data_IF_845643210862
#
_entry.id   IF_845643210862
#
_cell.length_a   1.000
_cell.length_b   1.000
_cell.length_c   1.000
_cell.angle_alpha   90.00
_cell.angle_beta   90.00
_cell.angle_gamma   90.00
#
_symmetry.space_group_name_H-M   'P 1'
#
loop_
_entity.id
_entity.type
_entity.pdbx_description
1 polymer ?
#
# COMPACT_ATOMS: atom_id res chain seq x y z
N UNK A 1 8.61 -15.66 21.91
CA UNK A 1 9.71 -14.79 21.72
C UNK A 1 8.86 -13.24 22.43
N UNK A 2 9.45 -12.31 23.23
CA UNK A 2 8.98 -11.51 24.35
C UNK A 2 8.91 -10.39 23.43
N UNK A 3 8.32 -9.78 23.15
CA UNK A 3 8.24 -8.06 22.61
C UNK A 3 8.32 -7.23 24.02
N UNK A 4 8.99 -6.49 23.90
CA UNK A 4 8.87 -5.49 24.68
C UNK A 4 8.83 -4.13 24.26
N UNK A 5 7.60 -3.29 24.64
CA UNK A 5 7.40 -1.95 23.53
C UNK A 5 7.61 -1.29 24.79
N UNK A 6 8.27 -0.15 24.92
CA UNK A 6 8.32 0.75 25.82
C UNK A 6 7.46 1.81 25.35
N UNK A 7 6.59 2.02 26.33
CA UNK A 7 5.48 3.03 25.94
C UNK A 7 5.90 4.18 27.11
N UNK A 8 5.96 5.24 26.20
CA UNK A 8 6.62 6.53 27.36
C UNK A 8 4.82 7.07 27.67
N UNK A 9 4.57 7.35 28.65
CA UNK A 9 3.25 7.53 28.72
C UNK A 9 3.59 8.48 30.01
N UNK A 10 3.02 9.86 29.85
CA UNK A 10 2.74 11.05 30.63
C UNK A 10 3.85 11.73 31.05
N UNK A 11 3.75 13.34 30.56
CA UNK A 11 4.85 14.52 31.15
C UNK A 11 3.65 15.27 32.13
N UNK A 12 4.79 14.59 32.79
CA UNK A 12 3.79 15.95 34.71
C UNK A 12 4.90 16.89 34.26
N UNK A 13 4.05 17.84 34.33
CA UNK A 13 5.00 19.70 34.59
C UNK A 13 4.14 19.97 35.70
N UNK A 14 5.75 19.93 36.65
CA UNK A 14 5.48 20.69 38.01
C UNK A 14 6.02 22.51 37.70
N UNK A 15 5.51 23.47 38.14
CA UNK A 15 6.08 24.63 37.74
C UNK A 15 6.67 24.97 39.52
N UNK A 16 7.73 24.85 38.97
CA UNK A 16 8.20 25.95 40.29
C UNK A 16 9.40 26.87 39.99
N UNK A 17 8.86 27.95 40.45
CA UNK A 17 9.99 28.96 40.15
C UNK A 17 11.28 28.60 38.86
N UNK A 18 11.00 29.17 38.09
CA UNK A 18 11.80 29.82 36.87
C UNK A 18 13.08 28.93 36.29
N UNK A 19 13.05 27.53 36.16
CA UNK A 19 13.50 26.64 35.19
C UNK A 19 12.08 25.10 35.33
N UNK A 20 11.83 25.14 34.08
CA UNK A 20 11.03 23.90 33.46
C UNK A 20 12.37 22.68 33.72
N UNK A 21 11.66 21.92 34.22
CA UNK A 21 12.65 20.58 34.51
C UNK A 21 12.11 19.19 34.07
N UNK A 22 12.27 18.59 32.99
CA UNK A 22 11.50 17.60 32.66
C UNK A 22 11.77 16.24 32.77
N UNK A 23 11.07 15.36 33.91
CA UNK A 23 11.81 13.92 34.43
C UNK A 23 11.06 13.09 33.36
N UNK A 24 11.61 12.38 32.97
CA UNK A 24 11.06 10.90 32.64
C UNK A 24 11.18 9.83 33.50
N UNK A 25 10.13 9.36 34.11
CA UNK A 25 9.85 8.15 34.95
C UNK A 25 9.79 7.27 33.89
N UNK A 26 10.63 5.91 34.16
CA UNK A 26 10.28 4.55 33.72
C UNK A 26 9.37 3.90 34.42
N UNK A 27 8.21 3.11 33.91
CA UNK A 27 7.40 2.78 34.48
C UNK A 27 8.13 1.19 34.28
N UNK A 28 8.38 0.66 35.29
CA UNK A 28 8.31 -0.72 35.09
C UNK A 28 7.17 -1.98 34.89
N UNK A 29 6.79 -2.05 33.71
CA UNK A 29 5.48 -2.83 33.87
C UNK A 29 6.15 -4.31 33.06
N UNK A 30 5.57 -5.27 34.67
CA UNK A 30 5.59 -6.99 34.48
C UNK A 30 3.98 -6.96 34.59
N UNK A 31 3.11 -6.60 33.62
CA UNK A 31 1.51 -7.03 33.36
C UNK A 31 1.88 -7.87 32.63
N UNK A 32 1.56 -8.86 32.60
CA UNK A 32 1.09 -9.97 31.50
C UNK A 32 -0.40 -9.59 30.94
N UNK A 33 -0.38 -9.53 29.78
CA UNK A 33 -1.56 -9.31 29.57
C UNK A 33 -2.73 -10.65 28.58
N UNK A 34 -2.90 -11.33 29.17
CA UNK A 34 -3.51 -12.74 28.98
C UNK A 34 -4.09 -12.32 27.16
N UNK A 35 -4.14 -13.34 25.97
CA UNK A 35 -4.47 -12.80 24.90
C UNK A 35 -5.91 -13.15 25.10
N UNK A 36 -6.80 -12.04 24.26
CA UNK A 36 -8.12 -12.13 24.26
C UNK A 36 -8.64 -10.83 23.98
N UNK A 37 -8.57 -10.52 23.00
CA UNK A 37 -9.67 -9.96 21.56
C UNK A 37 -9.33 -9.84 20.55
N UNK A 38 -10.29 -9.84 19.77
CA UNK A 38 -9.74 -9.66 17.86
C UNK A 38 -10.41 -8.56 17.95
N UNK A 39 -9.59 -7.52 17.93
CA UNK A 39 -9.09 -6.49 17.05
C UNK A 39 -9.03 -6.56 15.75
N UNK A 40 -9.63 -6.39 14.76
CA UNK A 40 -9.32 -6.90 13.48
C UNK A 40 -9.00 -5.42 12.79
N UNK A 41 -8.04 -4.26 13.73
CA UNK A 41 -7.66 -2.80 12.95
C UNK A 41 -6.57 -3.88 11.86
N UNK A 42 -6.98 -3.68 10.63
CA UNK A 42 -5.96 -3.74 9.66
C UNK A 42 -4.90 -2.93 9.83
N UNK A 43 -3.88 -3.33 10.39
CA UNK A 43 -2.23 -2.71 10.79
C UNK A 43 -1.83 -2.66 9.37
N UNK A 44 -1.80 -1.71 9.08
CA UNK A 44 -0.72 -0.81 7.82
C UNK A 44 0.68 -1.68 8.00
N UNK A 45 0.55 -1.94 6.88
CA UNK A 45 2.15 -2.78 6.52
C UNK A 45 3.70 -2.50 7.29
N UNK A 46 3.84 -2.27 8.08
CA UNK A 46 5.04 -1.71 8.87
C UNK A 46 6.16 -1.71 7.89
N UNK A 47 6.49 -2.47 6.47
CA UNK A 47 7.45 -2.42 5.55
C UNK A 47 7.29 -1.47 4.62
N UNK A 48 6.75 -0.61 4.45
CA UNK A 48 5.87 0.10 2.97
C UNK A 48 5.95 -0.46 1.44
N UNK A 49 6.20 -2.01 1.99
CA UNK A 49 6.21 -3.19 0.69
C UNK A 49 4.69 -3.72 1.01
N UNK A 50 3.86 -3.73 -0.05
CA UNK A 50 2.71 -4.61 0.01
C UNK A 50 2.38 -5.72 -1.02
N UNK A 51 2.18 -7.22 -0.67
CA UNK A 51 1.77 -8.50 -1.76
C UNK A 51 0.60 -8.19 -2.00
N UNK A 52 0.51 -8.69 -3.41
CA UNK A 52 -0.77 -8.87 -4.63
C UNK A 52 -0.56 -10.28 -5.28
N UNK A 53 -1.61 -11.38 -4.89
CA UNK A 53 -1.83 -12.35 -5.69
C UNK A 53 -3.00 -12.80 -6.18
N UNK A 54 -3.39 -13.52 -6.75
CA UNK A 54 -4.52 -13.99 -7.40
C UNK A 54 -5.16 -15.01 -6.71
N UNK A 55 -4.51 -15.47 -5.63
CA UNK A 55 -5.11 -16.43 -4.45
C UNK A 55 -5.05 -15.89 -3.34
N UNK A 56 -4.80 -14.52 -3.09
CA UNK A 56 -4.88 -13.34 -1.96
C UNK A 56 -5.83 -13.47 -1.27
N UNK A 57 -6.39 -12.39 -0.40
CA UNK A 57 -7.41 -11.79 -0.01
C UNK A 57 -6.95 -10.68 0.51
N UNK A 58 -8.12 -10.18 0.63
CA UNK A 58 -7.93 -8.40 0.86
C UNK A 58 -8.55 -8.39 2.25
N UNK A 59 -8.69 -9.48 3.17
CA UNK A 59 -9.26 -9.60 4.77
C UNK A 59 -7.51 -9.83 5.21
N UNK A 60 -5.90 -10.13 4.53
CA UNK A 60 -4.92 -10.25 4.57
C UNK A 60 -4.21 -8.81 5.22
N UNK A 61 -3.16 -8.68 5.10
CA UNK A 61 -2.62 -7.40 5.73
C UNK A 61 -1.61 -7.39 4.92
N UNK A 62 -1.13 -7.98 3.50
CA UNK A 62 -0.22 -7.64 2.34
C UNK A 62 1.10 -7.65 3.20
N UNK A 63 1.24 -7.97 4.09
CA UNK A 63 2.96 -8.08 4.86
C UNK A 63 3.93 -9.14 4.14
N UNK A 64 3.28 -10.28 3.45
CA UNK A 64 4.10 -11.27 2.74
C UNK A 64 3.67 -11.67 1.72
N UNK A 65 4.42 -12.41 0.91
CA UNK A 65 3.57 -13.59 0.01
C UNK A 65 2.51 -14.63 0.06
N UNK A 66 2.10 -15.07 1.31
CA UNK A 66 1.35 -16.14 2.01
C UNK A 66 0.31 -14.97 2.45
N UNK A 67 0.33 -13.77 2.70
CA UNK A 67 -0.61 -13.28 3.25
C UNK A 67 -0.64 -12.02 2.09
N UNK A 68 -0.54 -12.59 1.01
CA UNK A 68 -0.49 -11.12 -0.59
C UNK A 68 -2.58 -10.67 -0.11
N UNK A 69 -3.04 -9.71 -0.67
CA UNK A 69 -4.07 -9.02 -0.91
C UNK A 69 -4.68 -9.43 -2.25
N UNK A 70 -5.47 -9.83 -2.15
CA UNK A 70 -6.46 -10.26 -3.87
C UNK A 70 -6.38 -9.30 -4.57
N UNK A 71 -5.98 -7.78 -4.32
CA UNK A 71 -6.41 -7.01 -5.46
C UNK A 71 -5.35 -5.23 -5.30
N UNK A 72 -5.30 -4.99 -6.66
CA UNK A 72 -4.52 -3.82 -6.83
C UNK A 72 -5.24 -2.73 -5.80
N UNK A 73 -6.39 -2.67 -6.39
CA UNK A 73 -7.00 -1.43 -5.88
C UNK A 73 -7.21 -0.93 -4.49
N UNK A 74 -7.13 -2.52 -3.54
CA UNK A 74 -6.76 -2.60 -2.26
C UNK A 74 -5.89 -2.58 -1.63
N UNK A 75 -4.81 -3.11 -2.43
CA UNK A 75 -3.62 -2.26 -1.96
C UNK A 75 -2.58 -1.14 -1.91
N UNK A 76 -3.35 -0.36 -3.06
CA UNK A 76 -3.00 1.14 -2.99
C UNK A 76 -3.71 2.09 -2.20
N UNK A 77 -4.90 1.45 -1.24
CA UNK A 77 -5.48 1.75 0.12
C UNK A 77 -4.69 2.12 0.80
N UNK A 78 -3.78 0.93 1.19
CA UNK A 78 -3.37 -0.20 2.27
C UNK A 78 -1.56 0.35 2.08
N UNK A 79 -1.05 0.24 1.33
CA UNK A 79 -0.03 0.89 1.01
C UNK A 79 0.17 2.30 1.83
N UNK A 80 1.41 2.08 2.50
CA UNK A 80 1.91 3.44 2.56
C UNK A 80 2.05 4.62 1.30
N UNK A 81 1.82 6.05 1.84
CA UNK A 81 2.16 7.18 0.53
C UNK A 81 3.10 7.00 -0.15
N UNK A 82 4.33 6.48 0.75
CA UNK A 82 6.04 6.12 -0.12
C UNK A 82 5.79 4.57 0.19
N UNK A 83 5.57 3.63 -0.94
CA UNK A 83 5.05 2.67 -0.69
C UNK A 83 5.48 1.46 -1.79
N UNK A 84 5.75 0.84 -2.33
CA UNK A 84 5.69 -0.56 -3.32
C UNK A 84 4.55 -1.59 -3.14
N UNK A 85 3.79 -2.36 -4.25
CA UNK A 85 3.30 -3.15 -4.41
C UNK A 85 4.20 -4.03 -5.40
N UNK A 86 4.41 -5.23 -4.51
CA UNK A 86 4.61 -6.34 -5.44
C UNK A 86 3.06 -7.58 -5.34
N UNK A 87 3.44 -7.47 -7.04
CA UNK A 87 2.29 -8.28 -7.72
C UNK A 87 2.69 -9.58 -8.14
N UNK A 88 2.41 -10.77 -7.63
CA UNK A 88 2.54 -12.21 -7.67
C UNK A 88 2.01 -12.47 -9.55
N UNK A 89 3.26 -13.59 -9.87
CA UNK A 89 2.68 -14.28 -11.30
C UNK A 89 1.09 -14.02 -11.49
N UNK A 90 0.46 -14.04 -12.69
CA UNK A 90 -0.69 -13.77 -12.80
C UNK A 90 -1.50 -12.99 -13.86
N UNK A 91 -2.73 -12.76 -14.18
CA UNK A 91 -3.55 -11.90 -14.44
C UNK A 91 -4.82 -11.36 -14.09
N UNK A 92 -4.39 -10.20 -13.94
CA UNK A 92 -5.23 -8.86 -13.61
C UNK A 92 -6.54 -8.42 -14.18
N UNK A 93 -7.71 -8.53 -13.90
CA UNK A 93 -8.41 -7.42 -14.41
C UNK A 93 -9.13 -6.42 -13.77
N UNK A 94 -9.27 -5.32 -13.53
CA UNK A 94 -9.95 -4.46 -13.10
C UNK A 94 -10.41 -3.22 -14.35
N UNK A 95 -11.79 -2.82 -13.64
CA UNK A 95 -12.48 -1.85 -14.24
C UNK A 95 -11.83 -0.46 -14.22
N UNK A 96 -10.96 -0.13 -13.33
CA UNK A 96 -10.28 1.04 -13.13
C UNK A 96 -9.68 1.07 -12.08
N UNK A 97 -7.95 1.77 -12.12
CA UNK A 97 -7.30 2.10 -11.04
C UNK A 97 -6.65 3.28 -11.20
N UNK A 98 -6.92 4.02 -9.59
CA UNK A 98 -6.74 5.39 -9.35
C UNK A 98 -5.28 5.38 -8.45
N UNK A 99 -4.29 5.97 -8.93
CA UNK A 99 -3.39 6.77 -8.04
C UNK A 99 -3.58 7.86 -7.77
N UNK A 100 -3.91 8.16 -6.37
CA UNK A 100 -4.10 9.66 -5.81
C UNK A 100 -2.50 10.74 -5.83
N UNK A 101 -3.32 11.55 -5.88
CA UNK A 101 -1.80 12.85 -5.68
C UNK A 101 -1.17 12.44 -4.10
N UNK A 102 -1.17 12.10 -3.63
CA UNK A 102 -0.78 12.02 -2.26
C UNK A 102 -0.01 10.78 -2.66
N UNK A 103 0.04 9.56 -3.71
CA UNK A 103 0.71 8.74 -3.21
C UNK A 103 2.17 8.94 -4.13
N UNK A 104 3.34 7.89 -3.53
CA UNK A 104 4.44 8.04 -4.63
C UNK A 104 4.77 6.48 -4.48
N UNK A 105 4.05 5.60 -5.86
CA UNK A 105 4.41 4.12 -5.76
C UNK A 105 4.63 3.78 -7.06
N UNK A 106 5.62 2.68 -6.60
CA UNK A 106 5.82 1.61 -7.09
C UNK A 106 5.18 -0.08 -7.74
N UNK A 107 4.75 0.01 -8.77
CA UNK A 107 3.78 -1.01 -8.77
C UNK A 107 4.88 -2.26 -9.07
N UNK A 108 5.55 -3.23 -9.03
CA UNK A 108 6.32 -4.54 -9.65
C UNK A 108 5.88 -5.94 -9.68
N UNK A 109 6.02 -5.88 -10.56
CA UNK A 109 5.73 -7.67 -11.24
C UNK A 109 6.76 -8.34 -10.84
N UNK A 110 6.32 -9.84 -10.00
CA UNK A 110 7.21 -10.70 -9.79
C UNK A 110 6.87 -12.12 -10.91
N UNK A 111 7.36 -12.13 -11.69
CA UNK A 111 7.21 -13.12 -12.61
C UNK A 111 6.26 -12.73 -13.75
N UNK A 112 5.14 -12.78 -14.64
CA UNK A 112 4.47 -12.57 -15.40
C UNK A 112 3.08 -12.07 -15.69
N UNK A 113 3.13 -10.65 -15.20
CA UNK A 113 1.80 -9.50 -14.16
C UNK A 113 1.24 -9.10 -15.69
N UNK A 114 0.33 -9.70 -15.90
CA UNK A 114 -0.69 -9.06 -16.75
C UNK A 114 -1.52 -7.85 -16.06
N UNK A 115 -1.76 -6.66 -16.68
CA UNK A 115 -2.59 -6.30 -16.21
C UNK A 115 -3.86 -5.56 -17.65
N UNK A 116 -4.91 -5.79 -17.02
CA UNK A 116 -6.30 -5.97 -18.19
C UNK A 116 -7.11 -4.89 -17.86
N UNK A 117 -7.84 -3.71 -18.83
CA UNK A 117 -8.69 -2.85 -18.30
C UNK A 117 -10.14 -3.79 -18.95
N UNK A 118 -11.20 -3.84 -18.13
CA UNK A 118 -12.04 -4.60 -18.22
C UNK A 118 -13.30 -3.39 -19.09
N UNK A 119 -13.15 -2.11 -19.33
CA UNK A 119 -13.56 -1.49 -19.95
C UNK A 119 -13.13 -1.02 -21.32
N UNK A 120 -14.04 -1.17 -22.41
CA UNK A 120 -13.47 -0.56 -23.56
C UNK A 120 -13.71 1.61 -23.72
N UNK A 121 -14.45 1.61 -22.68
CA UNK A 121 -15.07 2.99 -23.04
C UNK A 121 -14.68 4.28 -21.94
N UNK A 122 -13.92 3.50 -21.09
CA UNK A 122 -13.25 4.56 -19.81
C UNK A 122 -11.56 4.57 -19.73
N UNK A 123 -10.76 5.58 -19.11
CA UNK A 123 -9.45 5.33 -18.39
C UNK A 123 -9.35 4.09 -17.77
N UNK A 124 -8.60 3.16 -18.12
CA UNK A 124 -8.05 2.26 -17.28
C UNK A 124 -7.07 3.05 -16.12
N UNK A 125 -5.95 3.30 -16.45
CA UNK A 125 -5.09 3.60 -15.32
C UNK A 125 -5.60 5.50 -15.34
N UNK A 126 -5.90 5.85 -14.04
CA UNK A 126 -5.31 7.24 -14.04
C UNK A 126 -4.62 7.79 -12.72
N UNK A 127 -3.32 8.62 -13.20
CA UNK A 127 -2.69 8.81 -12.13
C UNK A 127 -2.17 10.05 -12.41
N UNK A 128 -2.75 10.60 -11.02
CA UNK A 128 -2.40 11.85 -10.53
C UNK A 128 -1.33 12.08 -9.78
N UNK A 129 -0.80 10.63 -8.89
CA UNK A 129 0.58 11.16 -8.11
C UNK A 129 1.85 10.50 -8.96
N UNK A 130 2.70 10.27 -7.91
CA UNK A 130 4.25 9.64 -8.71
C UNK A 130 3.90 8.17 -8.67
N UNK A 131 4.40 7.31 -10.01
CA UNK A 131 4.33 6.07 -10.39
C UNK A 131 5.33 5.55 -10.83
N UNK A 132 5.91 4.62 -10.50
CA UNK A 132 6.67 3.54 -11.39
C UNK A 132 5.82 2.54 -11.29
N UNK A 133 5.79 1.93 -12.76
CA UNK A 133 5.67 0.42 -13.10
C UNK A 133 6.75 0.16 -13.70
N UNK A 134 7.22 -1.18 -13.05
CA UNK A 134 8.72 -2.52 -13.42
C UNK A 134 7.92 -3.73 -13.38
N UNK A 135 8.35 -4.00 -14.24
CA UNK A 135 7.97 -5.95 -15.46
C UNK A 135 6.59 -5.79 -15.14
N UNK A 136 5.86 -4.99 -15.52
CA UNK A 136 4.07 -5.49 -15.70
C UNK A 136 3.77 -5.06 -17.74
N UNK A 137 2.93 -5.92 -17.90
CA UNK A 137 2.46 -6.07 -19.03
C UNK A 137 1.18 -5.10 -18.83
N UNK A 138 0.63 -4.46 -19.84
CA UNK A 138 -0.23 -3.91 -20.09
C UNK A 138 -1.25 -4.02 -20.98
N UNK A 139 -2.34 -5.04 -21.21
CA UNK A 139 -3.18 -5.39 -22.16
C UNK A 139 -4.50 -4.89 -22.56
N UNK A 140 -4.68 -5.61 -23.84
CA UNK A 140 -5.91 -4.93 -24.19
C UNK A 140 -6.38 -3.39 -23.51
N UNK A 141 -5.82 -2.12 -23.71
CA UNK A 141 -6.08 -1.20 -23.27
C UNK A 141 -6.62 -0.43 -24.71
N UNK A 142 -8.14 -1.08 -25.40
CA UNK A 142 -7.83 -0.67 -26.08
C UNK A 142 -9.20 0.88 -25.90
N UNK A 143 -8.41 1.97 -26.34
CA UNK A 143 -9.60 3.05 -26.51
C UNK A 143 -9.91 3.30 -27.71
N UNK A 144 -10.90 3.17 -28.56
CA UNK A 144 -11.67 3.32 -29.66
C UNK A 144 -12.44 4.32 -29.62
N UNK A 145 -12.33 5.51 -28.97
CA UNK A 145 -13.06 6.46 -29.00
C UNK A 145 -11.98 7.89 -28.30
N UNK A 146 -12.57 9.03 -29.04
CA UNK A 146 -11.40 10.39 -29.22
C UNK A 146 -11.17 10.51 -28.03
N UNK A 147 -12.01 10.54 -26.67
CA UNK A 147 -11.68 11.06 -25.72
C UNK A 147 -11.38 9.76 -24.38
N UNK A 148 -11.08 8.65 -24.87
CA UNK A 148 -10.81 7.45 -23.68
C UNK A 148 -9.57 6.87 -23.90
N UNK A 149 -8.56 8.04 -23.20
CA UNK A 149 -7.06 7.17 -23.45
C UNK A 149 -6.97 6.27 -21.86
N UNK A 150 -6.53 4.53 -22.55
CA UNK A 150 -6.18 4.15 -21.78
C UNK A 150 -5.72 3.91 -20.28
N UNK A 151 -4.37 5.29 -20.63
CA UNK A 151 -3.82 5.75 -19.34
C UNK A 151 -3.83 7.51 -19.45
N UNK A 152 -4.80 8.02 -18.50
CA UNK A 152 -4.55 9.10 -17.85
C UNK A 152 -3.63 9.56 -17.28
N UNK A 153 -2.01 10.15 -17.50
CA UNK A 153 -1.21 10.36 -16.34
C UNK A 153 -0.98 12.21 -16.40
N UNK A 154 -1.44 12.46 -15.39
CA UNK A 154 -1.38 14.14 -15.08
C UNK A 154 -0.27 14.23 -14.45
N UNK A 155 0.61 13.28 -14.16
CA UNK A 155 1.99 13.73 -12.99
C UNK A 155 3.16 12.44 -13.16
N UNK A 156 3.91 12.19 -12.70
CA UNK A 156 4.78 11.89 -13.02
C UNK A 156 4.51 10.28 -13.56
N UNK A 157 5.16 9.52 -14.45
CA UNK A 157 5.12 8.01 -14.27
C UNK A 157 6.74 7.63 -15.08
N UNK A 158 6.89 6.51 -14.73
CA UNK A 158 8.15 6.26 -14.71
C UNK A 158 7.42 4.80 -15.65
N UNK A 159 8.07 4.12 -16.36
CA UNK A 159 8.04 2.69 -16.97
C UNK A 159 9.19 1.99 -17.01
N UNK A 160 9.36 1.45 -16.23
CA UNK A 160 10.32 -0.06 -16.63
C UNK A 160 10.30 -1.02 -16.68
N UNK A 161 10.88 -1.36 -17.92
CA UNK A 161 10.39 -3.45 -18.30
C UNK A 161 9.07 -3.49 -18.46
N UNK A 162 8.21 -2.83 -18.83
CA UNK A 162 7.21 -3.43 -19.07
C UNK A 162 6.70 -2.77 -20.09
N UNK A 163 5.41 -2.91 -20.40
CA UNK A 163 4.68 -3.17 -22.26
C UNK A 163 3.22 -2.94 -21.61
N UNK A 164 3.03 -1.72 -23.04
CA UNK A 164 1.48 -1.44 -23.28
C UNK A 164 0.89 -1.92 -24.72
N UNK A 165 -0.01 -2.97 -24.74
CA UNK A 165 -0.49 -3.81 -25.65
C UNK A 165 -2.05 -3.89 -26.09
#
# INVERSE_FOLDING_TARGET
MIFSINMVSAIEVEESDNSTTYQLSSIDSSQEIAAGDTDSSLESPTSGTVYVSKTGSDSNDGSTKDKALASLPYALNVVPNSGNIIMLDGAYSYSSISIPSSKIVTIEGEGNVNLTGLSAYSTFITNEGELTLKNINIVNCKGDMIDSAAFNNKNKLNVINSTFI
#
